data_IF_074127913205
#
_entry.id   IF_074127913205
#
_cell.length_a   1.000
_cell.length_b   1.000
_cell.length_c   1.000
_cell.angle_alpha   90.00
_cell.angle_beta   90.00
_cell.angle_gamma   90.00
#
_symmetry.space_group_name_H-M   'P 1'
#
loop_
_entity.id
_entity.type
_entity.pdbx_description
1 polymer ?
#
# COMPACT_ATOMS: atom_id res chain seq x y z
N UNK A 1 -34.51 -13.04 -14.42
CA UNK A 1 -33.60 -14.12 -13.59
C UNK A 1 -32.31 -12.78 -13.80
N UNK A 2 -31.89 -11.65 -12.79
CA UNK A 2 -30.76 -11.08 -12.54
C UNK A 2 -29.53 -11.26 -12.46
N UNK A 3 -28.78 -11.57 -13.21
CA UNK A 3 -27.24 -11.82 -12.79
C UNK A 3 -26.78 -11.04 -11.77
N UNK A 4 -26.88 -10.74 -10.95
CA UNK A 4 -26.11 -10.15 -9.89
C UNK A 4 -24.63 -10.53 -9.77
N UNK A 5 -24.09 -9.89 -11.22
CA UNK A 5 -22.61 -10.12 -11.44
C UNK A 5 -22.07 -8.62 -10.06
N UNK A 6 -22.20 -9.33 -8.88
CA UNK A 6 -21.17 -8.73 -8.16
C UNK A 6 -19.96 -9.09 -8.19
N UNK A 7 -19.43 -7.77 -9.08
CA UNK A 7 -17.69 -8.12 -9.29
C UNK A 7 -17.01 -7.66 -7.74
N UNK A 8 -17.13 -8.56 -6.64
CA UNK A 8 -16.37 -7.99 -5.38
C UNK A 8 -15.06 -7.96 -5.95
N UNK A 9 -14.60 -7.06 -5.97
CA UNK A 9 -13.40 -6.45 -6.37
C UNK A 9 -12.73 -7.20 -4.95
N UNK A 10 -11.69 -8.13 -5.10
CA UNK A 10 -11.30 -8.69 -3.82
C UNK A 10 -9.72 -7.76 -3.68
N UNK A 11 -9.97 -6.75 -3.55
CA UNK A 11 -8.42 -6.03 -2.52
C UNK A 11 -7.73 -7.16 -1.20
N UNK A 12 -6.93 -7.83 -1.54
CA UNK A 12 -6.33 -8.61 -1.08
C UNK A 12 -6.02 -8.03 0.18
N UNK A 13 -7.18 -8.13 0.81
CA UNK A 13 -6.49 -7.46 2.50
C UNK A 13 -5.48 -8.60 3.07
N UNK A 14 -4.14 -8.31 3.09
CA UNK A 14 -3.54 -9.60 3.95
C UNK A 14 -3.23 -8.47 5.22
N UNK A 15 -4.04 -9.50 6.40
CA UNK A 15 -4.10 -8.94 7.56
C UNK A 15 -2.74 -9.34 8.04
N UNK A 16 -1.25 -8.80 8.09
CA UNK A 16 -0.15 -9.17 8.42
C UNK A 16 -0.34 -8.59 9.72
N UNK A 17 0.44 -9.28 10.90
CA UNK A 17 0.20 -8.94 12.16
C UNK A 17 0.34 -7.51 12.68
N UNK A 18 1.20 -6.63 11.71
CA UNK A 18 1.64 -5.33 11.33
C UNK A 18 0.99 -4.58 11.25
N UNK A 19 -0.30 -4.63 10.89
CA UNK A 19 -1.46 -3.71 10.20
C UNK A 19 -1.39 -4.60 8.58
N UNK A 20 -2.65 -4.08 8.22
CA UNK A 20 -2.94 -4.02 6.44
C UNK A 20 -1.73 -3.17 5.74
N UNK A 21 -1.02 -3.93 4.92
CA UNK A 21 -0.40 -3.04 4.07
C UNK A 21 -0.63 -2.86 2.65
N UNK A 22 -0.86 -2.10 1.84
CA UNK A 22 -1.09 -1.90 0.63
C UNK A 22 0.15 -1.42 0.13
N UNK A 23 0.68 -2.09 -1.01
CA UNK A 23 1.58 -1.77 -2.23
C UNK A 23 0.49 -0.43 -2.77
N UNK A 24 1.67 0.43 -3.56
CA UNK A 24 1.25 1.92 -3.54
C UNK A 24 2.18 1.91 -5.12
N UNK A 25 1.84 2.75 -6.05
CA UNK A 25 2.43 3.51 -6.64
C UNK A 25 2.91 5.01 -6.87
N UNK A 26 4.31 5.31 -6.24
CA UNK A 26 4.50 6.33 -5.71
C UNK A 26 6.07 6.57 -5.63
N UNK A 27 7.12 7.47 -6.23
CA UNK A 27 8.28 7.40 -5.86
C UNK A 27 9.00 7.36 -4.68
N UNK A 28 9.75 7.03 -4.24
CA UNK A 28 10.25 7.44 -2.65
C UNK A 28 11.63 8.21 -3.11
N UNK A 29 11.43 9.31 -1.80
CA UNK A 29 12.12 10.12 -2.38
C UNK A 29 13.64 9.63 -1.62
N UNK A 30 14.17 8.83 -0.74
CA UNK A 30 15.92 8.41 -0.60
C UNK A 30 15.90 7.28 -1.51
N UNK A 31 15.58 6.74 -2.67
CA UNK A 31 16.19 6.29 -3.56
C UNK A 31 15.73 6.37 -4.87
N UNK A 32 14.80 6.77 -5.09
CA UNK A 32 13.89 7.27 -6.63
C UNK A 32 12.89 6.11 -6.78
N UNK A 33 12.96 4.92 -6.56
CA UNK A 33 11.57 3.83 -6.58
C UNK A 33 10.78 3.83 -6.59
N UNK A 34 10.14 3.19 -7.62
CA UNK A 34 8.81 3.31 -8.20
C UNK A 34 7.65 3.06 -6.98
N UNK A 35 7.64 2.15 -6.47
CA UNK A 35 6.90 1.00 -5.57
C UNK A 35 7.32 1.40 -3.92
N UNK A 36 6.05 2.16 -2.99
CA UNK A 36 6.31 2.26 -2.03
C UNK A 36 5.07 1.34 -1.19
N UNK A 37 5.23 0.98 -0.13
CA UNK A 37 4.09 0.28 0.67
C UNK A 37 3.63 1.43 2.12
N UNK A 38 2.13 0.73 2.07
CA UNK A 38 1.16 1.73 2.95
C UNK A 38 0.72 0.93 4.12
N UNK A 39 1.38 1.28 5.28
CA UNK A 39 0.60 0.57 6.14
C UNK A 39 -0.30 1.31 7.01
N UNK A 40 -1.48 1.16 6.74
CA UNK A 40 -2.62 1.29 7.18
C UNK A 40 -2.82 1.51 8.41
N UNK A 41 -1.96 0.30 9.50
CA UNK A 41 -2.49 0.66 10.80
C UNK A 41 -1.72 1.95 11.21
N UNK A 42 -0.80 2.74 10.97
CA UNK A 42 0.28 3.77 11.70
C UNK A 42 0.03 4.79 10.35
N UNK A 43 -0.60 4.55 9.31
CA UNK A 43 -0.38 5.51 8.00
C UNK A 43 1.13 5.90 7.55
N UNK A 44 2.01 4.66 8.04
CA UNK A 44 3.23 4.75 7.23
C UNK A 44 3.47 4.40 5.72
N UNK A 45 4.06 5.53 5.07
CA UNK A 45 4.30 4.84 3.72
C UNK A 45 6.06 4.63 4.23
N UNK A 46 6.43 3.04 3.75
CA UNK A 46 7.37 2.47 3.71
C UNK A 46 8.49 2.31 2.37
N UNK A 47 9.48 2.64 1.92
CA UNK A 47 9.82 2.02 0.37
C UNK A 47 10.27 0.16 1.23
N UNK A 48 9.92 -0.63 -0.56
CA UNK A 48 10.24 -1.81 -0.62
C UNK A 48 12.04 -1.97 -0.49
N UNK A 49 12.14 -1.48 -1.01
CA UNK A 49 13.69 -1.18 -1.29
C UNK A 49 14.72 -0.88 -0.62
N UNK A 50 14.77 0.47 0.30
CA UNK A 50 15.44 0.88 0.97
C UNK A 50 14.09 0.87 2.64
N UNK A 51 15.25 1.22 3.51
CA UNK A 51 14.77 1.42 4.94
C UNK A 51 13.75 2.48 5.19
N UNK A 52 13.89 3.55 4.24
CA UNK A 52 13.32 4.60 4.17
C UNK A 52 11.50 4.72 4.60
N UNK A 53 11.11 5.38 5.26
CA UNK A 53 9.97 5.77 6.07
C UNK A 53 9.61 6.91 5.90
N UNK A 54 8.29 7.59 5.90
CA UNK A 54 7.80 8.83 6.08
C UNK A 54 6.08 8.74 6.29
N UNK A 55 5.36 9.51 6.49
CA UNK A 55 4.31 9.93 6.73
C UNK A 55 3.35 10.33 5.70
N UNK A 56 4.46 11.33 4.82
CA UNK A 56 4.10 11.65 3.79
C UNK A 56 4.12 10.51 2.90
N UNK A 57 3.01 10.75 2.04
CA UNK A 57 3.30 9.95 0.13
C UNK A 57 3.92 10.44 -0.19
N UNK A 58 4.55 12.02 -0.25
CA UNK A 58 5.51 12.94 -1.25
C UNK A 58 4.51 13.69 -1.86
N UNK A 59 4.82 14.93 -2.18
CA UNK A 59 4.45 15.66 -2.54
C UNK A 59 4.64 17.22 -3.41
#
# INVERSE_FOLDING_TARGET
>A
MEDNNTTTNCVIVVADPAGLVLAIDTDCPGCGHWERTLTAATGLYGCTRCAHTSFERDH
#
